data_IF_653666587938
#
_entry.id   IF_653666587938
#
_cell.length_a   1.000
_cell.length_b   1.000
_cell.length_c   1.000
_cell.angle_alpha   90.00
_cell.angle_beta   90.00
_cell.angle_gamma   90.00
#
_symmetry.space_group_name_H-M   'P 1'
#
loop_
_entity.id
_entity.type
_entity.pdbx_description
1 polymer ?
#
# COMPACT_ATOMS: atom_id res chain seq x y z
N UNK A 1 22.71 13.32 -4.98
CA UNK A 1 21.32 13.16 -4.05
C UNK A 1 20.13 11.64 -4.75
N UNK A 2 20.27 10.68 -4.63
CA UNK A 2 19.81 9.94 -5.01
C UNK A 2 18.32 9.77 -5.20
N UNK A 3 17.42 9.58 -6.23
CA UNK A 3 16.34 9.84 -7.03
C UNK A 3 15.31 8.51 -5.83
N UNK A 4 14.43 8.81 -4.80
CA UNK A 4 13.36 8.41 -3.89
C UNK A 4 12.03 8.01 -4.52
N UNK A 5 11.95 7.14 -3.88
CA UNK A 5 10.31 7.06 -4.54
C UNK A 5 9.30 6.98 -3.06
N UNK A 6 8.31 7.96 -2.96
CA UNK A 6 7.52 8.01 -1.83
C UNK A 6 6.48 7.19 -2.02
N UNK A 7 5.28 6.08 -1.10
CA UNK A 7 5.30 4.79 -1.40
C UNK A 7 4.35 4.65 -0.21
N UNK A 8 2.97 4.06 -0.09
CA UNK A 8 2.41 3.84 1.15
C UNK A 8 1.21 2.54 0.51
N UNK A 9 0.50 2.07 1.03
CA UNK A 9 -0.74 0.91 1.26
C UNK A 9 -2.23 2.07 0.32
N UNK A 10 -2.78 1.15 -0.47
CA UNK A 10 -3.98 1.67 -0.54
C UNK A 10 -5.18 1.99 0.82
N UNK A 11 -4.64 1.72 1.72
CA UNK A 11 -5.46 1.91 3.06
C UNK A 11 -5.05 3.36 3.81
N UNK A 12 -4.44 4.52 3.10
CA UNK A 12 -4.40 5.67 3.37
C UNK A 12 -5.90 6.55 2.89
N UNK A 13 -6.40 5.56 2.22
CA UNK A 13 -7.83 6.50 1.79
C UNK A 13 -8.19 7.78 1.32
N UNK A 14 -7.24 8.20 0.36
CA UNK A 14 -6.87 9.29 -0.01
C UNK A 14 -7.68 8.89 -1.98
N UNK A 15 -8.35 10.12 -1.90
CA UNK A 15 -8.47 10.30 -3.89
C UNK A 15 -7.74 9.81 -4.44
N UNK A 16 -7.74 8.97 -5.53
CA UNK A 16 -6.66 8.97 -6.66
C UNK A 16 -6.05 9.90 -7.04
N UNK A 17 -6.91 10.99 -7.29
CA UNK A 17 -6.03 12.94 -7.86
C UNK A 17 -5.01 13.06 -6.93
N UNK A 18 -5.17 13.03 -5.49
CA UNK A 18 -3.78 13.07 -4.27
C UNK A 18 -2.64 12.45 -4.62
N UNK A 19 -3.05 10.92 -4.94
CA UNK A 19 -1.63 10.21 -4.95
C UNK A 19 -0.84 10.44 -6.24
N UNK A 20 -1.98 11.17 -7.57
CA UNK A 20 -1.23 11.59 -8.92
C UNK A 20 -0.80 12.93 -8.66
N UNK A 21 -1.55 14.01 -7.70
CA UNK A 21 -0.70 15.25 -8.00
C UNK A 21 1.03 15.21 -7.18
N UNK A 22 0.45 14.31 -6.14
CA UNK A 22 1.78 14.06 -5.01
C UNK A 22 3.24 13.29 -5.43
N UNK A 23 2.92 12.40 -6.65
CA UNK A 23 4.00 11.43 -7.67
C UNK A 23 4.04 9.95 -6.23
N UNK A 24 3.00 10.43 -5.54
CA UNK A 24 2.80 8.84 -4.96
C UNK A 24 2.85 7.53 -5.07
N UNK A 25 3.49 6.67 -5.02
CA UNK A 25 2.63 5.33 -5.47
C UNK A 25 1.93 4.54 -4.25
N UNK A 26 1.25 3.60 -4.61
CA UNK A 26 1.04 2.73 -3.33
C UNK A 26 0.82 1.39 -3.55
N UNK A 27 0.76 0.50 -3.54
CA UNK A 27 0.12 -0.97 -3.08
C UNK A 27 -1.15 -1.36 -2.59
N UNK A 28 -1.65 -2.05 -3.70
CA UNK A 28 -2.82 -2.58 -3.22
C UNK A 28 -2.92 -3.71 -2.14
N UNK A 29 -4.45 -3.18 -1.48
CA UNK A 29 -4.63 -4.12 -0.27
C UNK A 29 -5.93 -5.31 -1.22
N UNK A 30 -6.25 -5.79 -0.32
CA UNK A 30 -7.38 -6.63 -0.99
C UNK A 30 -8.77 -6.87 -0.18
N UNK A 31 -9.62 -7.30 -1.07
CA UNK A 31 -10.96 -7.81 -0.46
C UNK A 31 -12.38 -8.24 -0.80
N UNK A 32 -12.41 -9.36 -0.38
CA UNK A 32 -13.79 -10.19 -0.74
C UNK A 32 -14.94 -9.87 -0.74
N UNK A 33 -15.48 -9.91 -1.85
CA UNK A 33 -17.38 -9.84 -1.72
C UNK A 33 -17.99 -10.95 -2.34
N UNK A 34 -18.57 -11.48 -1.17
CA UNK A 34 -19.47 -12.55 -1.52
C UNK A 34 -18.58 -13.61 -2.15
N UNK A 35 -17.27 -13.81 -1.91
CA UNK A 35 -16.75 -15.15 -1.97
C UNK A 35 -15.58 -14.61 -3.63
N UNK A 36 -15.61 -13.63 -3.87
CA UNK A 36 -15.28 -13.38 -5.09
C UNK A 36 -13.94 -11.61 -4.72
N UNK A 37 -12.71 -12.28 -5.31
CA UNK A 37 -11.57 -11.46 -4.55
C UNK A 37 -11.63 -10.34 -5.63
N UNK A 38 -11.29 -9.02 -4.92
CA UNK A 38 -10.96 -7.60 -5.49
C UNK A 38 -9.54 -7.12 -5.42
N UNK A 39 -8.91 -6.24 -5.95
CA UNK A 39 -7.77 -5.51 -5.31
C UNK A 39 -8.85 -4.00 -4.75
N UNK A 40 -8.05 -3.40 -4.05
CA UNK A 40 -8.31 -2.12 -3.51
C UNK A 40 -7.26 -0.81 -4.29
N UNK A 41 -8.15 -0.68 -5.56
CA UNK A 41 -6.82 -0.06 -6.31
C UNK A 41 -7.90 1.77 -6.54
N UNK A 42 -8.56 1.81 -5.38
CA UNK A 42 -8.89 3.08 -5.11
C UNK A 42 -10.42 3.54 -5.75
N UNK A 43 -11.00 2.58 -6.38
CA UNK A 43 -12.43 2.40 -6.77
C UNK A 43 -12.49 2.27 -8.21
N UNK A 44 -11.18 2.08 -8.48
CA UNK A 44 -11.18 1.83 -10.10
C UNK A 44 -12.12 0.82 -10.71
N UNK A 45 -11.67 -0.35 -10.04
CA UNK A 45 -12.45 -1.69 -10.81
C UNK A 45 -13.66 -1.71 -9.83
N UNK A 46 -13.89 -1.19 -8.62
CA UNK A 46 -15.49 -1.00 -7.78
C UNK A 46 -15.12 0.10 -7.21
N UNK A 47 -16.50 0.88 -7.60
CA UNK A 47 -16.67 2.30 -6.90
C UNK A 47 -17.34 1.89 -5.44
N UNK A 48 -16.56 3.05 -4.79
CA UNK A 48 -16.93 2.80 -3.35
C UNK A 48 -18.76 2.66 -2.79
N UNK A 49 -19.34 3.44 -4.33
CA UNK A 49 -20.35 3.13 -4.15
C UNK A 49 -21.62 2.21 -4.18
N UNK A 50 -20.70 1.13 -5.56
CA UNK A 50 -20.88 -0.32 -5.75
C UNK A 50 -20.83 -1.20 -4.33
N UNK A 51 -19.31 -0.98 -3.92
CA UNK A 51 -19.38 -1.85 -2.40
C UNK A 51 -20.36 -1.49 -1.53
N UNK A 52 -20.59 -0.18 -0.97
CA UNK A 52 -21.24 -0.20 -0.39
C UNK A 52 -22.67 -0.46 -0.06
N UNK A 53 -23.06 -0.09 -1.36
CA UNK A 53 -24.65 -0.45 -1.74
C UNK A 53 -24.74 -2.56 -1.83
N UNK A 54 -24.00 -2.75 -2.04
CA UNK A 54 -23.83 -4.52 -2.21
C UNK A 54 -23.69 -5.16 -0.51
N UNK A 55 -22.73 -4.10 0.23
CA UNK A 55 -22.60 -4.35 1.85
C UNK A 55 -24.34 -3.74 2.53
N UNK A 56 -25.14 -2.93 2.31
CA UNK A 56 -26.05 -2.22 2.78
C UNK A 56 -27.56 -3.42 2.26
N UNK A 57 -27.20 -4.19 0.96
CA UNK A 57 -28.13 -5.37 0.57
C UNK A 57 -27.45 -6.90 1.17
N UNK A 58 -26.85 -6.88 2.02
CA UNK A 58 -26.17 -8.05 2.96
C UNK A 58 -25.42 -8.85 2.24
N UNK A 59 -24.28 -8.29 1.17
CA UNK A 59 -23.28 -8.86 0.78
C UNK A 59 -21.94 -8.59 1.98
N UNK A 60 -21.08 -9.75 2.34
CA UNK A 60 -20.58 -10.46 3.43
C UNK A 60 -19.21 -9.95 2.13
N UNK A 61 -18.44 -9.31 3.73
CA UNK A 61 -17.43 -8.26 3.14
C UNK A 61 -15.89 -9.00 4.13
N UNK A 62 -14.39 -9.45 3.69
CA UNK A 62 -13.47 -10.06 3.87
C UNK A 62 -12.43 -9.08 3.64
N UNK A 63 -11.30 -8.32 4.17
CA UNK A 63 -9.88 -7.53 3.68
C UNK A 63 -8.97 -8.62 4.14
N UNK A 64 -8.02 -8.59 3.02
CA UNK A 64 -6.62 -9.17 3.22
C UNK A 64 -5.27 -8.57 2.94
N UNK A 65 -4.69 -8.54 3.88
CA UNK A 65 -3.35 -7.55 3.67
C UNK A 65 -2.39 -7.99 2.78
N UNK A 66 -1.64 -6.73 2.06
CA UNK A 66 -0.38 -7.08 1.38
C UNK A 66 0.53 -8.23 1.93
N UNK A 67 0.72 -9.14 0.89
CA UNK A 67 2.00 -10.16 1.44
C UNK A 67 3.16 -10.30 0.91
N UNK A 68 4.52 -10.89 1.76
CA UNK A 68 5.66 -10.42 0.95
C UNK A 68 6.05 -10.71 -0.19
N UNK A 69 5.22 -11.77 -1.24
CA UNK A 69 5.50 -11.56 -2.31
C UNK A 69 5.24 -10.38 -2.95
N UNK A 70 3.95 -9.74 -2.59
CA UNK A 70 3.66 -9.16 -3.20
C UNK A 70 3.90 -7.49 -2.98
N UNK A 71 4.92 -7.42 -2.03
CA UNK A 71 6.00 -6.11 -1.57
C UNK A 71 7.00 -6.15 -2.25
N UNK A 72 7.37 -7.44 -2.62
CA UNK A 72 8.56 -7.88 -3.15
C UNK A 72 8.70 -7.68 -4.76
N UNK A 73 7.44 -7.95 -5.49
CA UNK A 73 6.92 -7.84 -6.85
C UNK A 73 6.93 -5.64 -6.74
N UNK A 74 5.88 -5.28 -6.07
CA UNK A 74 5.90 -3.75 -6.18
C UNK A 74 7.39 -3.36 -5.56
N UNK A 75 7.74 -3.27 -4.92
CA UNK A 75 9.15 -3.20 -5.02
C UNK A 75 10.27 -3.10 -5.86
N UNK A 76 10.36 -4.45 -6.78
CA UNK A 76 12.01 -4.43 -7.22
C UNK A 76 11.62 -3.74 -8.54
N UNK A 77 10.64 -3.02 -8.84
CA UNK A 77 11.05 -2.52 -10.29
C UNK A 77 11.19 -1.20 -10.05
N UNK A 78 11.25 -0.24 -9.08
CA UNK A 78 11.84 1.00 -8.59
C UNK A 78 13.04 0.54 -7.98
N UNK A 79 14.13 -0.26 -7.34
CA UNK A 79 15.55 -0.57 -7.35
C UNK A 79 15.78 -0.71 -8.13
N UNK A 80 15.55 -1.65 -9.50
CA UNK A 80 15.79 -1.66 -10.87
C UNK A 80 16.50 -0.37 -11.66
N UNK A 81 15.32 0.23 -11.83
CA UNK A 81 15.57 1.55 -12.00
C UNK A 81 16.68 2.59 -11.00
N UNK A 82 16.80 2.10 -10.27
CA UNK A 82 18.03 3.00 -9.03
C UNK A 82 17.74 3.84 -8.38
N UNK A 83 16.29 3.74 -7.99
CA UNK A 83 16.02 4.07 -6.79
C UNK A 83 15.87 3.55 -5.90
N UNK A 84 15.73 4.61 -4.48
CA UNK A 84 15.63 4.01 -3.02
C UNK A 84 14.01 4.46 -2.88
N UNK A 85 13.53 3.77 -1.68
CA UNK A 85 12.15 3.36 -1.34
C UNK A 85 11.60 4.00 0.11
N UNK A 86 11.06 5.21 0.10
CA UNK A 86 10.21 5.66 1.36
C UNK A 86 8.50 5.14 1.17
N UNK A 87 8.46 3.62 2.12
CA UNK A 87 7.29 3.34 1.99
C UNK A 87 6.77 3.69 3.45
N UNK A 88 5.50 4.04 3.64
CA UNK A 88 4.66 3.93 4.68
C UNK A 88 3.82 3.42 4.93
N UNK A 89 3.27 2.35 5.60
CA UNK A 89 2.43 1.05 6.27
C UNK A 89 1.01 1.56 6.96
N UNK A 90 0.43 1.00 6.76
CA UNK A 90 -0.97 0.70 7.75
C UNK A 90 -0.41 0.73 8.80
N UNK A 91 -0.91 1.21 10.15
CA UNK A 91 -0.27 0.53 11.37
C UNK A 91 0.05 -0.93 11.85
N UNK A 92 0.94 -1.15 12.41
CA UNK A 92 1.42 -2.92 12.79
C UNK A 92 0.78 -3.22 13.76
N UNK A 93 -0.10 -2.32 14.94
CA UNK A 93 -1.16 -2.75 15.24
C UNK A 93 -2.47 -3.15 14.88
N UNK A 94 -3.11 -3.00 13.88
CA UNK A 94 -3.98 -3.57 13.19
C UNK A 94 -3.89 -4.20 11.80
N UNK A 95 -2.73 -4.37 11.48
CA UNK A 95 -2.11 -5.26 10.21
C UNK A 95 -0.86 -5.64 10.37
N UNK A 96 -0.40 -6.87 9.15
CA UNK A 96 0.89 -7.56 9.14
C UNK A 96 1.51 -6.69 8.45
N UNK A 97 0.90 -6.19 7.53
CA UNK A 97 1.54 -5.59 5.88
C UNK A 97 3.04 -5.02 6.43
N UNK A 98 2.91 -3.98 7.78
CA UNK A 98 4.38 -3.82 7.95
C UNK A 98 5.34 -4.88 7.81
N UNK A 99 5.37 -6.30 8.50
CA UNK A 99 6.18 -7.06 8.95
C UNK A 99 6.30 -7.45 7.73
N UNK A 100 5.54 -7.80 6.63
CA UNK A 100 5.49 -8.76 5.31
C UNK A 100 6.59 -6.98 4.70
N UNK A 101 6.27 -6.09 4.41
CA UNK A 101 6.83 -5.40 4.10
C UNK A 101 8.50 -5.44 4.38
N UNK A 102 8.53 -5.34 5.48
CA UNK A 102 9.96 -5.46 6.41
C UNK A 102 10.98 -6.98 5.99
N UNK A 103 10.24 -7.89 5.38
CA UNK A 103 10.32 -9.18 4.90
C UNK A 103 11.26 -8.89 3.99
N UNK A 104 10.43 -8.03 2.72
CA UNK A 104 10.12 -8.00 1.51
C UNK A 104 11.72 -7.42 1.31
N UNK A 105 11.69 -6.03 2.32
CA UNK A 105 12.84 -5.52 2.67
C UNK A 105 14.19 -5.98 2.55
N UNK A 106 13.89 -6.69 3.47
CA UNK A 106 15.66 -7.28 4.02
C UNK A 106 16.04 -8.60 2.49
N UNK A 107 15.20 -8.56 1.95
CA UNK A 107 15.21 -10.04 1.45
C UNK A 107 16.20 -9.23 -0.17
N UNK A 108 15.14 -8.33 -0.20
CA UNK A 108 15.58 -6.90 -1.50
C UNK A 108 16.89 -6.04 -1.50
N UNK A 109 16.99 -5.79 -0.29
CA UNK A 109 18.60 -5.28 -0.07
C UNK A 109 19.82 -6.09 0.16
N UNK A 110 19.58 -7.48 0.08
CA UNK A 110 20.10 -8.45 0.13
C UNK A 110 21.17 -8.77 -1.50
N UNK A 111 19.55 -8.56 -2.32
CA UNK A 111 19.58 -8.65 -3.88
C UNK A 111 20.13 -6.88 -4.55
N UNK A 112 19.75 -5.93 -4.51
CA UNK A 112 19.80 -4.51 -4.19
C UNK A 112 20.90 -3.94 -3.19
N UNK A 113 22.28 -4.43 -2.86
CA UNK A 113 23.24 -3.23 -1.72
C UNK A 113 23.38 -2.25 -1.82
N UNK A 114 22.89 -1.54 -3.10
CA UNK A 114 23.48 -0.37 -3.61
C UNK A 114 22.35 0.61 -3.16
N UNK A 115 21.14 -0.19 -2.63
CA UNK A 115 19.82 0.50 -2.57
C UNK A 115 18.92 0.42 -0.77
N UNK A 116 18.54 1.45 -0.87
CA UNK A 116 17.42 1.58 0.56
C UNK A 116 16.17 1.34 0.22
N UNK A 117 15.21 1.11 1.33
CA UNK A 117 14.52 0.93 1.30
C UNK A 117 13.91 1.28 2.79
N UNK A 118 13.45 2.41 3.09
CA UNK A 118 12.61 2.71 4.44
C UNK A 118 11.10 2.23 4.60
N UNK A 119 10.89 1.18 5.56
CA UNK A 119 9.49 1.23 5.90
C UNK A 119 9.07 2.02 6.88
N UNK A 120 7.96 2.64 7.33
CA UNK A 120 7.57 3.35 8.50
C UNK A 120 6.71 3.25 7.97
N UNK A 121 6.26 2.08 9.90
CA UNK A 121 4.93 2.38 11.13
C UNK A 121 4.51 3.21 11.13
N UNK A 122 3.27 3.56 10.09
CA UNK A 122 2.43 5.15 10.58
C UNK A 122 2.01 5.20 11.78
N UNK A 123 1.60 4.09 12.59
CA UNK A 123 0.97 4.03 13.72
C UNK A 123 -0.41 4.44 13.51
N UNK A 124 -1.28 5.07 12.32
CA UNK A 124 -2.32 5.37 11.83
C UNK A 124 -2.85 4.80 10.22
N UNK A 125 -4.13 5.07 10.44
CA UNK A 125 -5.34 4.34 9.89
C UNK A 125 -5.59 5.41 9.00
N UNK A 126 -6.22 4.83 7.64
CA UNK A 126 -7.14 5.87 6.77
C UNK A 126 -6.43 7.83 6.62
N UNK A 127 -7.38 8.56 7.06
CA UNK A 127 -6.91 9.83 6.21
C UNK A 127 -5.63 10.32 7.54
N UNK A 128 -5.85 9.85 9.21
CA UNK A 128 -4.29 10.19 9.57
C UNK A 128 -3.40 9.78 8.95
N UNK A 129 -3.70 8.34 8.55
CA UNK A 129 -2.11 8.05 7.97
C UNK A 129 -2.15 8.79 6.43
N UNK A 130 -3.09 9.37 5.94
CA UNK A 130 -2.54 9.89 4.75
C UNK A 130 -2.26 11.36 5.29
N UNK A 131 -2.81 11.92 6.07
CA UNK A 131 -2.03 13.32 6.97
C UNK A 131 -0.53 13.11 7.03
N UNK A 132 -0.18 12.04 7.76
CA UNK A 132 1.47 11.59 7.66
C UNK A 132 2.01 12.20 6.23
N UNK A 133 1.54 11.44 5.42
CA UNK A 133 2.21 11.17 4.04
C UNK A 133 2.08 12.70 3.19
N UNK A 134 0.70 13.62 3.96
CA UNK A 134 1.36 14.77 3.23
C UNK A 134 2.59 15.52 3.68
N UNK A 135 3.32 15.37 4.99
CA UNK A 135 4.41 15.89 5.65
C UNK A 135 5.51 15.47 5.08
N UNK A 136 5.46 14.15 4.33
CA UNK A 136 6.88 13.97 3.58
C UNK A 136 7.07 14.46 2.45
#
# INVERSE_FOLDING_TARGET
>A
MNEYVLSCCSTADMPAEYYEKRDINYVCFHFELDGKNYIDDLGKTMSMKEFYDAMRNGAMTKTSQVNVAEYEEYFEPFLKEGKDILHLTLSSGISGAYNSAMIAKNMLEEKYPDRKIYVVDSVCAACGYGLLMDTL
#
